data_IF_191309999021
#
_entry.id   IF_191309999021
#
_cell.length_a   1.000
_cell.length_b   1.000
_cell.length_c   1.000
_cell.angle_alpha   90.00
_cell.angle_beta   90.00
_cell.angle_gamma   90.00
#
_symmetry.space_group_name_H-M   'P 1'
#
loop_
_entity.id
_entity.type
_entity.pdbx_description
1 polymer ?
#
# COMPACT_ATOMS: atom_id res chain seq x y z
N UNK A 1 5.94 -89.62 15.73
CA UNK A 1 5.88 -88.71 15.24
C UNK A 1 5.82 -87.41 15.14
N UNK A 2 6.29 -86.29 15.82
CA UNK A 2 5.61 -85.26 15.88
C UNK A 2 6.59 -84.11 14.90
N UNK A 3 5.89 -83.70 14.31
CA UNK A 3 5.98 -82.34 13.09
C UNK A 3 5.72 -80.99 13.80
N UNK A 4 7.09 -80.58 13.42
CA UNK A 4 7.25 -79.37 13.88
C UNK A 4 6.65 -78.24 12.91
N UNK A 5 5.94 -77.20 13.19
CA UNK A 5 5.15 -76.43 12.11
C UNK A 5 6.58 -75.29 12.22
N UNK A 6 7.23 -74.58 11.64
CA UNK A 6 8.26 -73.29 11.34
C UNK A 6 6.76 -72.14 11.49
N UNK A 7 7.57 -71.01 11.96
CA UNK A 7 6.07 -69.78 11.55
C UNK A 7 7.42 -68.96 10.95
N UNK A 8 7.27 -68.50 9.87
CA UNK A 8 8.23 -67.61 9.44
C UNK A 8 7.11 -65.98 9.47
N UNK A 9 7.91 -65.22 10.14
CA UNK A 9 7.02 -64.37 10.82
C UNK A 9 7.87 -62.89 9.63
N UNK A 10 6.87 -62.66 8.57
CA UNK A 10 7.48 -61.68 7.86
C UNK A 10 7.50 -59.92 8.12
N UNK A 11 8.49 -59.68 8.73
CA UNK A 11 8.64 -58.16 9.34
C UNK A 11 8.29 -57.28 7.87
N UNK A 12 7.56 -56.74 7.65
CA UNK A 12 6.74 -55.45 6.96
C UNK A 12 7.79 -54.18 7.52
N UNK A 13 8.57 -53.96 7.06
CA UNK A 13 9.42 -52.74 6.91
C UNK A 13 8.51 -51.61 6.35
N UNK A 14 7.88 -51.08 7.06
CA UNK A 14 7.13 -49.45 6.64
C UNK A 14 8.09 -48.73 6.56
N UNK A 15 8.98 -48.37 5.46
CA UNK A 15 9.33 -47.31 4.99
C UNK A 15 8.48 -45.93 5.44
N UNK A 16 8.74 -45.31 6.28
CA UNK A 16 8.09 -44.24 6.41
C UNK A 16 9.15 -43.11 5.59
N UNK A 17 8.15 -42.70 4.18
CA UNK A 17 9.22 -41.66 3.48
C UNK A 17 8.02 -40.59 3.94
N UNK A 18 9.06 -39.75 5.50
CA UNK A 18 8.70 -38.14 5.53
C UNK A 18 9.39 -37.92 4.48
N UNK A 19 8.44 -37.12 3.49
CA UNK A 19 8.79 -35.75 2.73
C UNK A 19 9.45 -34.97 4.09
N UNK A 20 10.68 -34.13 3.43
CA UNK A 20 11.25 -33.11 4.60
C UNK A 20 9.97 -31.97 3.89
N UNK A 21 9.20 -31.88 5.99
CA UNK A 21 8.78 -30.53 5.86
C UNK A 21 9.65 -29.67 5.10
N UNK A 22 8.76 -28.61 3.99
CA UNK A 22 9.51 -27.70 3.77
C UNK A 22 9.69 -26.29 5.05
N UNK A 23 11.09 -26.04 5.01
CA UNK A 23 11.19 -25.12 6.37
C UNK A 23 10.15 -24.24 6.39
N UNK A 24 9.73 -23.19 7.53
CA UNK A 24 8.80 -22.73 7.26
C UNK A 24 9.44 -21.11 6.84
N UNK A 25 9.00 -20.36 4.98
CA UNK A 25 9.20 -19.31 4.88
C UNK A 25 9.38 -17.97 5.73
N UNK A 26 10.48 -17.77 5.59
CA UNK A 26 10.57 -16.37 6.22
C UNK A 26 9.31 -15.28 5.56
N UNK A 27 8.88 -14.84 6.72
CA UNK A 27 7.59 -13.87 6.55
C UNK A 27 7.99 -12.37 7.19
N UNK A 28 7.75 -11.41 6.19
CA UNK A 28 7.78 -9.96 6.44
C UNK A 28 6.20 -9.45 7.08
N UNK A 29 6.27 -8.77 7.90
CA UNK A 29 4.77 -7.70 8.40
C UNK A 29 4.86 -6.62 7.63
N UNK A 30 3.78 -5.90 6.80
CA UNK A 30 4.05 -4.67 6.34
C UNK A 30 3.05 -4.06 6.49
N UNK A 31 2.97 -3.10 7.18
CA UNK A 31 1.80 -1.68 7.34
C UNK A 31 2.00 -1.15 6.34
N UNK A 32 0.91 -1.21 5.20
CA UNK A 32 0.99 -0.32 4.18
C UNK A 32 -0.11 0.38 3.79
N UNK A 33 -0.08 1.91 3.61
CA UNK A 33 -0.73 2.54 3.15
C UNK A 33 -2.04 2.05 2.19
N UNK A 34 -3.58 2.18 1.90
CA UNK A 34 -4.32 1.42 1.47
C UNK A 34 -4.47 2.17 -0.25
N UNK A 35 -3.51 2.76 -0.80
CA UNK A 35 -3.30 3.25 -2.12
C UNK A 35 -2.66 2.07 -2.69
N UNK A 36 -1.89 1.95 -1.68
CA UNK A 36 -0.60 0.69 -2.12
C UNK A 36 -1.15 -1.04 -2.80
N UNK A 37 -2.35 -1.43 -2.17
CA UNK A 37 -3.26 -2.23 -2.27
C UNK A 37 -2.87 -3.28 -3.17
N UNK A 38 -3.00 -2.66 -4.62
CA UNK A 38 -2.68 -3.43 -5.95
C UNK A 38 -1.10 -3.43 -6.50
N UNK A 39 -0.33 -2.25 -5.83
CA UNK A 39 1.52 -2.47 -6.90
C UNK A 39 1.89 -3.18 -5.50
N UNK A 40 1.49 -3.59 -4.19
CA UNK A 40 2.25 -4.06 -3.05
C UNK A 40 2.21 -5.60 -3.40
N UNK A 41 1.12 -6.01 -3.83
CA UNK A 41 0.91 -7.01 -4.19
C UNK A 41 1.73 -7.88 -5.40
N UNK A 42 2.33 -7.00 -6.18
CA UNK A 42 2.88 -7.26 -7.66
C UNK A 42 4.96 -7.40 -6.82
N UNK A 43 4.71 -5.96 -6.48
CA UNK A 43 6.18 -6.13 -5.47
C UNK A 43 6.52 -7.13 -4.93
N UNK A 44 5.31 -7.50 -3.48
CA UNK A 44 5.52 -8.45 -2.80
C UNK A 44 5.83 -9.93 -3.57
N UNK A 45 4.96 -10.21 -4.38
CA UNK A 45 5.31 -11.31 -5.61
C UNK A 45 6.96 -11.43 -6.38
N UNK A 46 7.52 -10.34 -6.64
CA UNK A 46 8.59 -10.21 -7.01
C UNK A 46 9.41 -9.92 -6.47
N UNK A 47 9.52 -9.60 -4.82
CA UNK A 47 10.10 -10.00 -3.66
C UNK A 47 10.27 -11.50 -3.17
N UNK A 48 9.47 -12.31 -3.04
CA UNK A 48 9.34 -13.69 -2.68
C UNK A 48 10.07 -14.27 -3.86
N UNK A 49 9.83 -14.40 -5.58
CA UNK A 49 10.10 -14.99 -5.89
C UNK A 49 11.85 -14.73 -6.26
N UNK A 50 12.51 -13.66 -5.49
CA UNK A 50 13.74 -13.29 -5.85
C UNK A 50 14.84 -14.03 -4.22
N UNK A 51 13.47 -14.30 -3.78
CA UNK A 51 14.36 -13.83 -1.80
C UNK A 51 14.10 -15.29 -1.36
N UNK A 52 12.39 -15.94 -1.63
CA UNK A 52 11.92 -16.89 -0.59
C UNK A 52 11.04 -16.11 0.13
N UNK A 53 11.33 -14.57 0.75
CA UNK A 53 10.84 -14.10 1.76
C UNK A 53 9.38 -13.92 1.30
N UNK A 54 8.05 -14.21 2.13
CA UNK A 54 7.04 -13.93 1.53
C UNK A 54 6.57 -12.49 2.36
N UNK A 55 5.78 -11.03 2.14
CA UNK A 55 5.16 -10.30 2.58
C UNK A 55 3.92 -10.87 2.63
N UNK A 56 3.85 -9.87 3.85
CA UNK A 56 2.70 -10.03 4.95
C UNK A 56 2.03 -8.70 4.77
N UNK A 57 0.87 -8.02 4.26
CA UNK A 57 0.42 -7.18 4.23
C UNK A 57 -0.65 -6.81 5.16
N UNK A 58 -0.56 -5.73 5.95
CA UNK A 58 -1.81 -5.26 6.45
C UNK A 58 -2.31 -3.80 6.01
N UNK A 59 -2.89 -3.72 5.13
CA UNK A 59 -3.55 -2.24 4.59
C UNK A 59 -4.76 -1.32 5.30
N UNK A 60 -4.39 -0.48 5.49
CA UNK A 60 -5.01 0.75 5.99
C UNK A 60 -5.08 2.06 5.65
N UNK A 61 -5.27 2.90 6.29
CA UNK A 61 -5.28 4.83 6.33
C UNK A 61 -4.19 5.01 7.15
N UNK A 62 -3.19 5.93 6.53
CA UNK A 62 -1.59 5.88 7.03
C UNK A 62 -1.91 6.32 8.47
N UNK A 63 -2.79 7.19 8.81
CA UNK A 63 -3.05 7.23 11.03
C UNK A 63 -3.16 6.30 11.62
N UNK A 64 -4.13 5.41 11.14
CA UNK A 64 -4.71 4.16 11.82
C UNK A 64 -3.35 3.51 12.00
N UNK A 65 -2.20 3.21 10.74
CA UNK A 65 -1.21 1.85 11.15
C UNK A 65 -0.30 2.34 11.17
N UNK A 66 -0.41 3.69 11.99
CA UNK A 66 0.75 4.72 12.45
C UNK A 66 0.63 4.66 13.91
N UNK A 67 -1.02 4.75 13.95
CA UNK A 67 -1.52 4.24 15.75
C UNK A 67 -1.25 2.98 16.42
N UNK A 68 -1.28 1.94 14.93
CA UNK A 68 -1.28 0.37 15.40
C UNK A 68 0.50 0.39 15.80
N UNK A 69 1.22 0.87 15.14
CA UNK A 69 2.62 0.61 15.40
C UNK A 69 3.44 1.43 16.81
N UNK A 70 2.45 2.83 16.97
CA UNK A 70 2.51 3.44 18.68
C UNK A 70 2.64 2.32 19.87
N UNK A 71 1.01 1.24 19.40
CA UNK A 71 0.35 0.69 20.34
C UNK A 71 1.52 -0.97 20.15
N UNK A 72 2.51 -0.70 19.60
CA UNK A 72 2.98 -2.11 19.45
C UNK A 72 2.01 -3.15 18.78
N UNK A 73 1.48 -3.17 17.56
CA UNK A 73 1.52 -4.01 16.73
C UNK A 73 2.75 -4.39 16.28
N UNK A 74 2.88 -5.69 15.48
CA UNK A 74 4.10 -6.38 15.42
C UNK A 74 4.16 -6.46 13.76
N UNK A 75 4.39 -5.15 13.33
CA UNK A 75 5.32 -5.31 12.10
C UNK A 75 6.71 -4.42 11.97
N UNK A 76 7.00 -5.35 10.79
CA UNK A 76 8.35 -4.94 10.26
C UNK A 76 8.54 -4.02 9.77
N UNK A 77 7.84 -3.25 8.65
CA UNK A 77 7.87 -2.02 7.64
C UNK A 77 6.98 -1.69 7.80
N UNK A 78 6.79 -0.20 7.75
CA UNK A 78 6.00 1.08 7.16
C UNK A 78 5.94 1.34 5.81
N UNK A 79 4.75 1.35 4.61
CA UNK A 79 5.10 2.31 3.78
C UNK A 79 3.81 2.88 3.79
N UNK A 80 3.97 4.41 4.58
CA UNK A 80 3.30 5.56 4.85
C UNK A 80 2.40 6.05 3.39
N UNK A 81 1.09 6.94 3.18
CA UNK A 81 1.55 7.67 2.02
C UNK A 81 1.32 8.90 2.44
N UNK A 82 2.04 9.15 3.09
CA UNK A 82 3.13 10.77 3.60
C UNK A 82 4.38 10.60 4.09
N UNK A 83 4.82 11.59 4.16
CA UNK A 83 6.67 11.33 4.99
C UNK A 83 5.83 11.78 6.65
N UNK A 84 4.60 12.66 6.87
CA UNK A 84 4.83 13.10 8.72
C UNK A 84 4.62 11.92 9.60
N UNK A 85 4.02 10.70 9.01
CA UNK A 85 3.79 10.22 9.92
C UNK A 85 5.16 8.78 9.90
N UNK A 86 6.06 8.46 9.14
CA UNK A 86 6.83 8.30 9.33
C UNK A 86 7.73 9.19 10.02
N UNK A 87 8.35 10.52 9.58
CA UNK A 87 8.85 11.46 10.52
C UNK A 87 8.68 11.91 12.04
N UNK A 88 7.17 11.30 12.30
CA UNK A 88 6.77 10.93 13.43
C UNK A 88 7.33 9.93 14.33
N UNK A 89 6.87 8.89 13.77
CA UNK A 89 7.31 7.14 14.08
C UNK A 89 8.80 7.32 14.32
N UNK A 90 9.57 8.05 13.40
CA UNK A 90 11.19 8.05 13.56
C UNK A 90 11.91 9.22 15.22
N UNK A 91 11.33 9.98 15.06
CA UNK A 91 10.99 11.06 16.22
C UNK A 91 10.89 10.39 17.52
N UNK A 92 9.90 9.42 17.84
CA UNK A 92 9.46 8.72 19.12
C UNK A 92 9.88 7.80 19.10
N UNK A 93 10.99 7.50 18.18
CA UNK A 93 12.12 6.37 18.58
C UNK A 93 11.43 4.86 17.68
N UNK A 94 9.70 4.61 17.15
CA UNK A 94 9.74 3.45 16.80
C UNK A 94 10.35 3.03 15.01
N UNK A 95 10.84 4.03 14.54
CA UNK A 95 11.74 4.00 13.38
C UNK A 95 13.19 3.32 13.26
N UNK A 96 13.75 2.64 12.56
CA UNK A 96 15.04 2.28 11.97
C UNK A 96 15.65 3.60 11.85
N UNK A 97 17.08 4.12 12.65
CA UNK A 97 17.47 5.50 12.38
C UNK A 97 18.32 5.31 10.48
N UNK A 98 17.65 6.24 9.47
CA UNK A 98 18.44 6.20 7.85
C UNK A 98 17.80 4.90 7.73
N UNK A 99 16.67 4.68 7.81
CA UNK A 99 15.17 4.05 6.80
C UNK A 99 14.53 4.58 6.52
N UNK A 100 13.92 5.83 6.90
CA UNK A 100 13.25 6.96 6.14
C UNK A 100 13.17 7.10 4.69
N UNK A 101 12.94 6.78 3.95
CA UNK A 101 13.16 7.31 2.42
C UNK A 101 11.84 7.09 1.61
N UNK A 102 11.87 8.06 0.98
CA UNK A 102 10.39 8.72 -0.07
C UNK A 102 10.74 7.47 -0.79
N UNK A 103 9.64 6.30 -1.32
CA UNK A 103 9.50 5.64 -2.42
C UNK A 103 8.71 6.01 -3.80
N UNK A 104 7.76 6.97 -3.77
CA UNK A 104 7.23 7.63 -4.75
C UNK A 104 6.46 8.91 -4.00
N UNK A 105 5.70 9.35 -5.17
CA UNK A 105 4.40 10.11 -5.10
C UNK A 105 3.10 10.19 -5.45
N UNK A 106 2.09 10.15 -5.00
CA UNK A 106 1.22 9.25 -5.28
C UNK A 106 0.28 10.47 -6.31
N UNK A 107 -0.71 9.95 -7.17
CA UNK A 107 -1.27 11.07 -7.64
C UNK A 107 -3.15 11.09 -7.79
N UNK A 108 -3.48 11.78 -7.42
CA UNK A 108 -5.05 12.24 -7.08
C UNK A 108 -5.49 12.07 -7.70
N UNK A 109 -6.70 11.24 -8.58
CA UNK A 109 -7.78 11.37 -9.14
C UNK A 109 -9.28 11.32 -8.66
N UNK A 110 -9.88 11.80 -9.75
CA UNK A 110 -11.76 11.93 -9.56
C UNK A 110 -12.11 10.47 -10.49
N UNK A 111 -12.44 9.71 -9.50
CA UNK A 111 -12.87 8.28 -9.86
C UNK A 111 -14.48 8.43 -10.17
N UNK A 112 -15.46 8.28 -11.27
CA UNK A 112 -16.38 8.57 -11.88
C UNK A 112 -16.92 7.37 -12.31
N UNK A 113 -17.22 6.14 -12.00
CA UNK A 113 -17.11 4.78 -12.81
C UNK A 113 -18.17 4.86 -13.57
N UNK A 114 -19.58 5.29 -13.29
CA UNK A 114 -20.52 5.22 -13.44
C UNK A 114 -21.32 6.76 -14.16
N UNK A 115 -20.70 7.81 -13.97
CA UNK A 115 -21.01 9.24 -13.99
C UNK A 115 -20.08 9.57 -15.48
N UNK A 116 -20.35 9.42 -16.40
CA UNK A 116 -19.13 9.66 -17.75
C UNK A 116 -20.11 11.11 -17.84
N UNK A 117 -20.85 11.32 -17.73
CA UNK A 117 -20.97 13.10 -17.56
C UNK A 117 -20.02 14.01 -16.67
N UNK A 118 -19.14 13.76 -15.91
CA UNK A 118 -18.28 14.25 -14.95
C UNK A 118 -16.80 14.09 -15.80
N UNK A 119 -16.49 14.87 -16.15
CA UNK A 119 -15.18 15.06 -16.32
C UNK A 119 -13.97 15.92 -16.25
N UNK A 120 -14.72 17.12 -14.75
CA UNK A 120 -13.87 18.01 -14.33
C UNK A 120 -14.16 18.44 -13.00
N UNK A 121 -13.41 19.27 -12.25
CA UNK A 121 -13.79 18.79 -10.67
C UNK A 121 -14.71 20.17 -10.33
N UNK A 122 -14.76 21.23 -11.52
CA UNK A 122 -15.96 21.89 -11.27
C UNK A 122 -17.17 21.62 -11.63
N UNK A 123 -17.50 20.61 -12.31
CA UNK A 123 -18.88 19.98 -12.72
C UNK A 123 -19.39 19.33 -11.34
N UNK A 124 -18.94 19.17 -10.30
CA UNK A 124 -19.04 18.67 -8.94
C UNK A 124 -20.04 19.71 -8.37
N UNK A 125 -19.22 20.92 -8.81
CA UNK A 125 -20.52 22.10 -8.33
C UNK A 125 -22.04 22.45 -8.88
N UNK A 126 -22.26 21.29 -9.56
CA UNK A 126 -23.62 21.52 -10.24
C UNK A 126 -24.51 20.03 -9.80
N UNK A 127 -24.60 19.08 -9.90
CA UNK A 127 -25.82 18.69 -9.61
C UNK A 127 -26.49 17.88 -8.00
N UNK A 128 -26.97 19.17 -7.43
CA UNK A 128 -27.33 18.39 -6.21
C UNK A 128 -27.16 17.28 -5.30
N UNK A 129 -28.15 16.33 -6.20
CA UNK A 129 -28.18 15.45 -5.87
C UNK A 129 -26.62 14.22 -6.13
N UNK A 130 -25.62 14.43 -6.15
CA UNK A 130 -24.59 13.94 -6.46
C UNK A 130 -24.12 13.94 -5.10
N UNK A 131 -23.66 12.33 -4.80
CA UNK A 131 -22.45 12.27 -3.18
C UNK A 131 -21.12 11.81 -3.82
N UNK A 132 -20.11 12.81 -3.02
CA UNK A 132 -18.86 12.73 -3.56
C UNK A 132 -18.22 11.83 -2.29
N UNK A 133 -17.33 11.31 -2.21
CA UNK A 133 -16.88 9.91 -1.38
C UNK A 133 -15.33 10.70 -1.30
N UNK A 134 -14.85 10.58 -0.17
CA UNK A 134 -13.61 11.21 0.05
C UNK A 134 -12.97 10.15 1.37
N UNK A 135 -11.76 9.89 1.46
CA UNK A 135 -11.37 9.16 2.28
C UNK A 135 -11.54 10.19 3.54
N UNK A 136 -11.74 9.99 4.85
CA UNK A 136 -11.53 11.01 5.85
C UNK A 136 -10.06 11.73 6.14
N UNK A 137 -10.13 12.96 6.05
CA UNK A 137 -8.93 13.73 5.64
C UNK A 137 -7.95 14.00 7.15
N UNK A 138 -8.42 13.42 7.95
CA UNK A 138 -7.77 13.04 9.19
C UNK A 138 -6.92 11.89 9.38
N UNK A 139 -7.67 10.97 8.60
CA UNK A 139 -7.12 9.49 8.49
C UNK A 139 -6.08 9.13 7.26
N UNK A 140 -6.24 9.92 6.04
CA UNK A 140 -5.86 9.73 4.76
C UNK A 140 -5.50 10.75 4.36
N UNK A 141 -3.60 10.73 3.49
CA UNK A 141 -3.06 12.13 3.00
C UNK A 141 -4.32 12.35 1.69
N UNK A 142 -4.25 10.85 1.23
CA UNK A 142 -5.09 11.37 0.02
C UNK A 142 -6.47 11.89 -0.20
N UNK A 143 -7.34 11.84 1.38
CA UNK A 143 -8.09 12.66 1.96
C UNK A 143 -8.20 14.23 2.06
N UNK A 144 -6.96 14.05 2.66
CA UNK A 144 -6.71 15.55 3.30
C UNK A 144 -6.49 16.63 1.61
N UNK A 145 -5.48 15.62 0.57
CA UNK A 145 -5.43 16.02 -0.56
C UNK A 145 -6.66 16.48 -1.46
N UNK A 146 -7.81 15.51 -1.02
CA UNK A 146 -8.90 15.79 -1.82
C UNK A 146 -9.74 17.10 -1.56
N UNK A 147 -9.94 16.93 0.14
CA UNK A 147 -10.45 18.48 0.74
C UNK A 147 -9.79 20.05 0.14
N UNK A 148 -8.43 19.44 0.59
CA UNK A 148 -7.09 20.82 0.19
C UNK A 148 -7.93 21.05 -1.33
N UNK A 149 -7.87 20.23 -2.86
CA UNK A 149 -8.46 20.19 -3.83
C UNK A 149 -9.82 21.28 -4.23
N UNK A 150 -10.91 20.72 -3.44
CA UNK A 150 -11.59 21.20 -3.53
C UNK A 150 -11.92 22.49 -3.31
N UNK A 151 -10.77 22.92 -2.16
CA UNK A 151 -11.16 24.46 -1.34
C UNK A 151 -10.48 25.19 -2.11
N UNK A 152 -9.22 24.41 -2.28
CA UNK A 152 -7.84 25.58 -3.59
C UNK A 152 -9.13 26.24 -4.88
N UNK A 153 -9.81 24.39 -5.41
CA UNK A 153 -11.00 25.24 -6.59
C UNK A 153 -11.93 26.00 -6.42
N UNK A 154 -12.07 26.53 -4.36
CA UNK A 154 -13.04 27.00 -4.49
C UNK A 154 -14.57 26.69 -4.82
N UNK A 155 -14.55 25.45 -4.74
CA UNK A 155 -16.17 24.85 -4.56
C UNK A 155 -16.37 24.00 -3.37
N UNK A 156 -15.63 24.25 -2.64
CA UNK A 156 -15.79 23.02 -0.99
C UNK A 156 -17.30 23.75 -0.56
N UNK A 157 -17.79 24.78 -0.26
CA UNK A 157 -18.67 25.84 0.26
C UNK A 157 -19.90 24.53 -0.63
N UNK A 158 -19.77 24.26 -1.68
CA UNK A 158 -21.04 24.01 -2.57
C UNK A 158 -21.02 22.68 -2.47
N UNK A 159 -19.81 21.60 -2.14
CA UNK A 159 -19.86 20.04 -2.28
C UNK A 159 -19.98 19.54 -0.62
N UNK A 160 -19.46 20.06 0.45
CA UNK A 160 -19.37 19.96 1.62
C UNK A 160 -20.21 18.93 2.20
N UNK A 161 -21.59 19.57 1.93
CA UNK A 161 -22.62 18.61 2.54
C UNK A 161 -23.04 17.54 1.62
N UNK A 162 -22.75 16.91 0.87
CA UNK A 162 -22.60 15.89 -0.26
C UNK A 162 -21.50 15.24 -0.46
N UNK A 163 -20.27 15.15 0.91
CA UNK A 163 -19.61 14.71 0.67
C UNK A 163 -19.48 13.55 1.72
N UNK A 164 -19.23 12.31 1.75
CA UNK A 164 -19.51 11.34 2.21
C UNK A 164 -17.95 11.19 2.51
N UNK A 165 -17.65 10.71 3.78
CA UNK A 165 -16.25 10.35 4.71
C UNK A 165 -16.31 8.45 4.39
N UNK A 166 -15.08 7.81 3.64
CA UNK A 166 -15.07 6.92 4.12
C UNK A 166 -13.57 6.45 4.82
N UNK A 167 -13.11 5.13 5.27
CA UNK A 167 -12.45 5.26 6.47
C UNK A 167 -11.09 5.24 5.92
N UNK A 168 -10.81 4.53 4.50
CA UNK A 168 -9.43 4.56 3.53
C UNK A 168 -9.67 5.08 2.28
N UNK A 169 -8.97 5.47 1.27
CA UNK A 169 -8.64 5.50 0.01
C UNK A 169 -9.54 4.31 -0.94
N UNK A 170 -8.98 3.72 -0.63
CA UNK A 170 -9.24 2.07 -1.03
C UNK A 170 -11.55 1.84 -0.79
N UNK A 171 -11.18 2.42 0.27
CA UNK A 171 -12.92 2.35 0.43
C UNK A 171 -13.48 3.17 -0.17
N UNK A 172 -13.14 4.36 -0.19
CA UNK A 172 -13.83 5.12 -0.97
C UNK A 172 -13.83 4.76 -2.65
N UNK A 173 -12.86 4.01 -3.09
CA UNK A 173 -13.09 3.86 -4.58
C UNK A 173 -14.31 2.52 -4.46
N UNK A 174 -14.05 1.59 -3.88
CA UNK A 174 -15.19 0.87 -3.33
C UNK A 174 -16.29 1.28 -3.63
N UNK A 175 -17.09 2.43 -2.54
CA UNK A 175 -18.32 2.84 -2.94
C UNK A 175 -18.45 3.01 -4.17
N UNK A 176 -17.59 4.01 -4.83
CA UNK A 176 -18.08 4.62 -6.01
C UNK A 176 -18.45 3.34 -7.19
N UNK A 177 -17.36 2.15 -6.74
CA UNK A 177 -17.82 0.93 -7.75
C UNK A 177 -19.12 0.43 -7.78
N UNK A 178 -19.63 0.23 -6.05
CA UNK A 178 -20.74 -0.26 -5.78
C UNK A 178 -22.12 0.74 -5.34
N UNK A 179 -22.10 1.76 -6.04
CA UNK A 179 -23.23 3.04 -5.92
C UNK A 179 -23.60 3.28 -4.58
N UNK A 180 -22.66 2.88 -3.79
CA UNK A 180 -22.64 3.96 -2.74
C UNK A 180 -22.60 5.49 -2.55
N UNK A 181 -22.14 5.53 -3.52
CA UNK A 181 -21.94 7.21 -3.93
C UNK A 181 -21.84 6.94 -5.86
N UNK A 182 -21.31 8.40 -5.92
CA UNK A 182 -21.66 8.85 -7.73
C UNK A 182 -19.74 8.86 -7.87
N UNK A 183 -19.42 9.54 -7.06
CA UNK A 183 -17.80 9.96 -7.75
C UNK A 183 -16.82 9.46 -6.28
N UNK A 184 -15.80 9.31 -6.17
CA UNK A 184 -14.79 9.10 -5.39
C UNK A 184 -13.57 9.69 -5.35
N UNK A 185 -12.80 10.52 -4.96
CA UNK A 185 -11.43 10.71 -4.66
C UNK A 185 -10.52 9.78 -4.26
N UNK A 186 -9.70 9.37 -5.22
CA UNK A 186 -9.26 8.27 -4.90
C UNK A 186 -7.75 8.09 -5.70
N UNK A 187 -6.85 6.87 -5.46
CA UNK A 187 -5.05 6.92 -5.67
C UNK A 187 -5.30 6.66 -7.69
N UNK A 188 -4.79 7.17 -7.88
CA UNK A 188 -4.81 6.47 -9.44
C UNK A 188 -4.08 5.30 -9.36
N UNK A 189 -3.06 4.39 -8.72
CA UNK A 189 -2.75 3.76 -8.30
C UNK A 189 -3.90 2.22 -8.54
N UNK A 190 -5.02 2.60 -7.91
CA UNK A 190 -6.35 1.73 -7.50
C UNK A 190 -7.30 1.54 -9.11
N UNK A 191 -6.95 2.90 -9.69
CA UNK A 191 -8.10 2.74 -10.62
C UNK A 191 -7.23 2.47 -12.10
N UNK A 192 -6.04 2.24 -12.44
CA UNK A 192 -5.20 2.13 -13.54
C UNK A 192 -5.92 0.59 -13.93
N UNK A 193 -6.48 0.46 -15.24
CA UNK A 193 -6.55 -0.51 -16.08
C UNK A 193 -8.20 -0.62 -15.70
N UNK A 194 -9.16 0.09 -14.60
CA UNK A 194 -10.52 -0.20 -14.27
C UNK A 194 -11.57 0.10 -15.67
N UNK A 195 -11.82 -0.36 -15.82
CA UNK A 195 -13.09 0.09 -16.79
C UNK A 195 -14.12 1.37 -16.05
N UNK A 196 -13.77 2.57 -16.20
CA UNK A 196 -14.85 4.00 -15.80
C UNK A 196 -13.96 4.89 -16.47
N UNK A 197 -14.78 5.79 -15.99
CA UNK A 197 -14.55 7.50 -16.21
C UNK A 197 -13.24 7.47 -15.04
N UNK A 198 -12.63 8.25 -15.37
CA UNK A 198 -11.70 9.06 -14.37
C UNK A 198 -10.89 10.23 -14.96
N UNK A 199 -11.06 11.49 -13.80
CA UNK A 199 -9.76 12.62 -14.30
C UNK A 199 -8.82 12.80 -13.66
N UNK A 200 -7.89 13.27 -13.87
CA UNK A 200 -6.48 13.68 -13.02
C UNK A 200 -7.01 15.28 -12.26
N UNK A 201 -6.73 15.36 -10.71
CA UNK A 201 -6.98 16.52 -10.45
C UNK A 201 -5.21 16.90 -10.60
N UNK A 202 -5.85 18.16 -11.16
CA UNK A 202 -4.39 19.20 -11.12
C UNK A 202 -3.61 19.25 -10.10
N UNK A 203 -2.08 18.93 -9.84
CA UNK A 203 -1.45 19.12 -9.00
C UNK A 203 -1.40 19.89 -8.02
N UNK A 204 -1.55 21.33 -9.15
CA UNK A 204 -1.13 22.71 -8.20
C UNK A 204 -2.35 23.18 -6.82
N UNK A 205 -3.43 21.99 -7.15
CA UNK A 205 -4.69 22.22 -6.40
C UNK A 205 -4.03 21.54 -4.70
N UNK A 206 -3.37 20.75 -4.56
CA UNK A 206 -2.82 20.20 -3.11
C UNK A 206 -1.47 20.20 -3.38
N UNK A 207 -1.29 19.69 -1.72
CA UNK A 207 0.09 19.47 -1.18
C UNK A 207 0.40 18.20 -2.27
N UNK A 208 2.08 17.74 -2.85
CA UNK A 208 2.09 16.86 -3.24
C UNK A 208 2.59 15.86 -2.40
N UNK A 209 2.03 14.51 -2.42
CA UNK A 209 1.24 13.40 -1.82
C UNK A 209 2.49 12.38 -1.92
N UNK A 210 4.11 13.04 -1.40
CA UNK A 210 5.18 12.42 -1.12
C UNK A 210 4.99 10.92 -0.02
N UNK A 211 5.05 9.92 -0.22
CA UNK A 211 4.79 8.53 0.09
C UNK A 211 6.21 7.70 0.52
N UNK A 212 6.52 7.29 1.99
CA UNK A 212 7.85 7.32 2.69
C UNK A 212 7.56 5.62 2.82
N UNK A 213 8.32 4.89 3.74
CA UNK A 213 9.21 3.80 3.58
C UNK A 213 9.43 3.96 4.59
N UNK A 214 9.78 3.09 6.09
CA UNK A 214 10.73 3.02 6.98
C UNK A 214 10.71 1.65 7.50
N UNK A 215 11.50 0.86 7.94
CA UNK A 215 11.70 -0.06 9.12
C UNK A 215 11.41 0.21 10.40
N UNK A 216 10.86 -0.75 10.47
CA UNK A 216 10.51 -0.50 12.72
C UNK A 216 11.22 -1.34 13.47
N UNK A 217 11.38 -0.67 14.54
CA UNK A 217 12.60 -1.26 15.53
C UNK A 217 11.82 -2.45 16.24
N UNK A 218 10.68 -2.68 15.78
CA UNK A 218 9.54 -4.09 16.26
C UNK A 218 9.84 -5.25 15.38
N UNK A 219 10.88 -4.95 14.09
CA UNK A 219 10.69 -6.36 13.19
C UNK A 219 11.66 -7.27 13.53
N UNK A 220 11.23 -8.13 13.43
CA UNK A 220 11.55 -9.41 14.25
C UNK A 220 12.75 -9.81 13.21
N UNK A 221 12.97 -9.54 12.30
CA UNK A 221 14.12 -9.97 10.94
C UNK A 221 14.67 -8.43 10.88
N UNK A 222 15.46 -7.78 11.28
CA UNK A 222 16.10 -6.46 11.17
C UNK A 222 16.76 -6.43 9.42
N UNK A 223 17.23 -7.57 9.43
CA UNK A 223 18.23 -7.30 7.99
C UNK A 223 16.99 -8.30 6.73
N UNK A 224 15.81 -8.20 7.17
CA UNK A 224 15.24 -8.87 6.10
C UNK A 224 14.46 -8.41 5.89
N UNK A 225 14.20 -6.72 6.59
CA UNK A 225 13.27 -5.53 6.18
C UNK A 225 14.25 -4.78 5.94
N UNK A 226 15.44 -4.71 6.33
CA UNK A 226 16.14 -3.46 5.75
C UNK A 226 16.41 -3.74 4.12
N UNK A 227 16.71 -5.29 3.48
CA UNK A 227 16.52 -6.08 2.18
C UNK A 227 15.15 -5.43 1.48
N UNK A 228 14.45 -5.67 2.22
CA UNK A 228 13.17 -5.08 1.62
C UNK A 228 12.66 -3.62 1.20
N UNK A 229 12.80 -3.08 2.49
CA UNK A 229 13.20 -1.57 1.84
C UNK A 229 14.09 -1.15 0.75
N UNK A 230 15.46 -1.64 0.79
CA UNK A 230 16.25 -1.35 -0.34
C UNK A 230 15.82 -1.84 -1.44
N UNK A 231 14.68 -2.88 -1.72
CA UNK A 231 14.29 -3.16 -2.94
C UNK A 231 13.04 -2.65 -3.51
N UNK A 232 12.68 -2.13 -2.54
CA UNK A 232 11.46 -0.92 -2.94
C UNK A 232 12.24 0.56 -2.77
N UNK A 233 13.32 0.51 -2.91
CA UNK A 233 13.65 2.05 -3.23
C UNK A 233 14.74 1.48 -4.42
N UNK A 234 14.94 0.42 -4.88
CA UNK A 234 15.74 0.27 -6.16
C UNK A 234 14.80 0.44 -7.42
N UNK A 235 15.92 0.17 -8.12
CA UNK A 235 15.13 0.55 -9.85
C UNK A 235 13.81 -0.27 -10.47
N UNK A 236 13.90 -1.68 -10.02
CA UNK A 236 13.14 -2.56 -10.37
C UNK A 236 11.57 -2.06 -9.92
N UNK A 237 11.47 -2.26 -8.42
CA UNK A 237 10.50 -1.13 -7.69
C UNK A 237 9.91 -0.41 -8.13
N UNK A 238 10.79 0.54 -8.68
CA UNK A 238 10.79 1.96 -9.09
C UNK A 238 10.01 1.92 -10.62
N UNK A 239 10.18 1.45 -11.28
CA UNK A 239 9.74 0.86 -12.42
C UNK A 239 8.34 0.26 -12.58
N UNK A 240 7.79 -0.49 -11.03
CA UNK A 240 6.84 -1.24 -10.78
C UNK A 240 6.18 0.09 -10.46
N UNK A 241 6.21 1.28 -9.13
CA UNK A 241 5.74 2.28 -9.24
C UNK A 241 5.07 2.99 -10.33
N UNK A 242 6.01 3.36 -11.30
CA UNK A 242 5.68 4.32 -12.72
C UNK A 242 4.63 3.44 -13.25
N UNK A 243 4.50 2.09 -13.42
CA UNK A 243 3.42 1.55 -14.21
C UNK A 243 2.09 1.90 -13.56
N UNK A 244 2.08 1.76 -12.34
CA UNK A 244 0.53 2.21 -11.17
C UNK A 244 0.70 3.34 -10.67
N UNK A 245 1.08 4.45 -12.19
CA UNK A 245 1.01 5.84 -12.21
C UNK A 245 1.70 6.61 -11.11
N UNK A 246 2.46 6.10 -10.12
CA UNK A 246 3.36 6.77 -9.11
C UNK A 246 4.40 8.33 -10.39
N UNK A 247 4.25 8.98 -9.19
CA UNK A 247 5.56 9.65 -9.48
C UNK A 247 6.78 9.29 -8.57
N UNK A 248 8.16 9.87 -9.53
CA UNK A 248 8.86 9.03 -8.73
C UNK A 248 9.82 10.39 -8.48
N UNK A 249 10.39 10.09 -7.15
CA UNK A 249 11.58 11.43 -6.37
C UNK A 249 12.87 10.78 -7.43
N UNK A 250 13.15 11.91 -7.41
CA UNK A 250 14.56 12.01 -8.00
C UNK A 250 15.58 11.01 -7.65
N UNK A 251 16.16 10.36 -8.57
CA UNK A 251 17.26 9.62 -8.03
C UNK A 251 18.36 10.18 -7.47
N UNK A 252 18.94 9.35 -6.11
CA UNK A 252 19.93 10.15 -5.43
C UNK A 252 21.24 9.93 -5.98
N UNK A 253 21.80 11.29 -6.30
CA UNK A 253 23.12 10.84 -7.44
C UNK A 253 23.76 9.35 -7.19
N UNK A 254 23.88 8.97 -8.37
CA UNK A 254 24.98 7.68 -7.78
C UNK A 254 26.38 7.94 -6.74
N UNK A 255 26.40 7.39 -6.15
CA UNK A 255 27.92 7.69 -5.69
C UNK A 255 28.85 6.89 -6.64
N UNK A 256 29.00 7.88 -7.73
CA UNK A 256 29.99 7.50 -8.62
C UNK A 256 31.12 6.40 -8.11
N UNK A 257 31.10 5.37 -8.64
CA UNK A 257 32.08 4.27 -8.66
C UNK A 257 33.49 5.03 -9.23
N UNK A 258 34.10 5.64 -8.53
CA UNK A 258 35.26 5.84 -9.07
C UNK A 258 36.18 4.63 -9.03
N UNK A 259 35.93 3.87 -10.92
CA UNK A 259 36.69 2.94 -11.22
C UNK A 259 38.62 3.56 -11.46
N UNK A 260 39.50 3.25 -9.83
CA UNK A 260 40.66 3.37 -10.48
C UNK A 260 41.41 1.95 -11.03
#
# INVERSE_FOLDING_TARGET
MIRAIALIALASLVACNRTPAKAPRAELHVAAAANLTRVLGELAGDYERRTGVRIVPSYGATTQLSQQIENGAPFDVFMSADTQHVEELAAQGFAVAGTPAVYGRGVLVLWAPRRPDVRKLDELAGPKNMVIIVARPELAPYGAASVQALKNMGIWDKVAKRVAYAPSISVAKQWADTGNGDVAFTAMSLILDEPGNYFLIDPALYKPIEQEVCVLKSAAKPDIARAFEQFVLGPGAREIFRRYGYGLPPQPAGKGTSAR
#
